data_IF_808680263713
#
_entry.id   IF_808680263713
#
_cell.length_a   1.000
_cell.length_b   1.000
_cell.length_c   1.000
_cell.angle_alpha   90.00
_cell.angle_beta   90.00
_cell.angle_gamma   90.00
#
_symmetry.space_group_name_H-M   'P 1'
#
loop_
_entity.id
_entity.type
_entity.pdbx_description
1 polymer ?
#
# COMPACT_ATOMS: atom_id res chain seq x y z
N UNK A 1 56.81 55.45 -70.04
CA UNK A 1 55.02 56.25 -69.27
C UNK A 1 54.18 55.04 -68.75
N UNK A 2 54.11 53.47 -70.16
CA UNK A 2 53.10 52.73 -69.85
C UNK A 2 53.14 51.76 -68.03
N UNK A 3 54.21 51.75 -67.59
CA UNK A 3 54.48 51.44 -66.45
C UNK A 3 53.71 51.93 -65.14
N UNK A 4 53.89 53.34 -65.58
CA UNK A 4 53.00 53.83 -64.53
C UNK A 4 51.70 53.62 -63.77
N UNK A 5 50.88 53.46 -65.40
CA UNK A 5 49.26 53.14 -65.09
C UNK A 5 48.85 51.75 -64.69
N UNK A 6 49.84 50.72 -64.74
CA UNK A 6 49.73 49.42 -64.25
C UNK A 6 50.28 49.29 -63.26
N UNK A 7 51.10 50.21 -62.36
CA UNK A 7 51.07 50.15 -61.16
C UNK A 7 50.18 50.43 -60.26
N UNK A 8 49.47 51.87 -60.78
CA UNK A 8 48.38 52.52 -60.01
C UNK A 8 47.23 51.53 -60.21
N UNK A 9 46.56 50.88 -61.29
CA UNK A 9 45.57 50.07 -61.48
C UNK A 9 45.53 48.62 -60.52
N UNK A 10 46.96 47.92 -59.93
CA UNK A 10 47.51 47.35 -59.03
C UNK A 10 47.16 47.51 -57.59
N UNK A 11 47.16 48.98 -57.29
CA UNK A 11 47.50 49.44 -56.28
C UNK A 11 45.74 49.45 -55.72
N UNK A 12 45.12 50.41 -56.63
CA UNK A 12 43.54 49.83 -56.62
C UNK A 12 42.51 48.61 -56.48
N UNK A 13 43.15 47.43 -57.16
CA UNK A 13 42.70 46.14 -57.08
C UNK A 13 42.80 45.67 -55.34
N UNK A 14 44.07 45.92 -55.21
CA UNK A 14 44.34 45.42 -53.96
C UNK A 14 43.96 46.04 -52.74
N UNK A 15 43.43 47.76 -52.68
CA UNK A 15 42.66 48.18 -52.06
C UNK A 15 41.26 47.77 -52.16
N UNK A 16 40.88 47.73 -53.46
CA UNK A 16 39.12 46.87 -53.72
C UNK A 16 39.26 45.37 -52.75
N UNK A 17 39.91 44.80 -52.99
CA UNK A 17 40.39 43.54 -52.11
C UNK A 17 40.49 43.29 -51.04
N UNK A 18 41.00 44.20 -50.73
CA UNK A 18 41.19 44.28 -48.66
C UNK A 18 39.85 44.99 -48.65
N UNK A 19 39.73 45.94 -48.99
CA UNK A 19 37.74 46.55 -48.68
C UNK A 19 36.78 45.17 -48.61
N UNK A 20 36.66 44.58 -49.39
CA UNK A 20 35.87 43.74 -49.41
C UNK A 20 36.47 42.53 -48.49
N UNK A 21 37.57 42.26 -48.23
CA UNK A 21 37.77 41.28 -47.50
C UNK A 21 37.88 41.89 -46.21
N UNK A 22 37.54 42.87 -45.61
CA UNK A 22 37.54 43.42 -44.27
C UNK A 22 35.56 43.11 -44.08
N UNK A 23 35.06 43.64 -45.36
CA UNK A 23 33.58 43.60 -45.19
C UNK A 23 33.07 42.26 -44.65
N UNK A 24 33.69 41.32 -45.36
CA UNK A 24 33.06 39.82 -44.98
C UNK A 24 34.17 39.51 -43.66
N UNK A 25 35.29 39.65 -43.19
CA UNK A 25 35.50 39.86 -42.21
C UNK A 25 34.41 40.43 -40.64
N UNK A 26 33.88 41.14 -41.39
CA UNK A 26 32.82 41.84 -40.21
C UNK A 26 31.37 41.33 -39.96
N UNK A 27 31.22 41.24 -41.12
CA UNK A 27 29.55 40.24 -41.51
C UNK A 27 30.01 39.04 -40.79
N UNK A 28 31.11 38.56 -40.99
CA UNK A 28 31.39 36.81 -40.63
C UNK A 28 31.34 37.08 -38.84
N UNK A 29 32.00 38.29 -38.24
CA UNK A 29 31.85 38.23 -36.68
C UNK A 29 30.56 38.72 -36.42
N UNK A 30 29.60 39.07 -37.17
CA UNK A 30 28.40 39.57 -36.59
C UNK A 30 27.57 38.22 -36.75
N UNK A 31 27.54 37.69 -37.83
CA UNK A 31 27.18 36.43 -37.42
C UNK A 31 27.34 35.57 -36.09
N UNK A 32 28.52 35.65 -36.20
CA UNK A 32 28.96 34.65 -34.88
C UNK A 32 28.99 34.64 -33.54
N UNK A 33 28.38 36.19 -33.44
CA UNK A 33 27.87 36.79 -32.66
C UNK A 33 26.48 36.96 -31.89
N UNK A 34 26.23 36.98 -33.68
CA UNK A 34 24.18 36.98 -33.35
C UNK A 34 24.27 35.13 -33.21
N UNK A 35 24.76 34.42 -33.41
CA UNK A 35 24.63 32.67 -33.59
C UNK A 35 24.99 32.60 -31.71
N UNK A 36 26.12 33.06 -31.39
CA UNK A 36 26.40 33.17 -29.46
C UNK A 36 25.37 33.34 -28.87
N UNK A 37 24.58 34.66 -28.94
CA UNK A 37 23.47 35.25 -28.28
C UNK A 37 22.47 34.50 -28.55
N UNK A 38 21.73 33.88 -29.64
CA UNK A 38 20.92 32.73 -30.44
C UNK A 38 20.79 31.35 -29.58
N UNK A 39 22.35 31.18 -29.10
CA UNK A 39 22.69 29.68 -28.12
C UNK A 39 22.23 29.75 -26.79
N UNK A 40 22.65 30.91 -26.31
CA UNK A 40 22.47 31.40 -24.55
C UNK A 40 21.08 31.46 -24.69
N UNK A 41 20.38 32.32 -25.51
CA UNK A 41 18.81 32.15 -25.15
C UNK A 41 17.96 31.33 -24.93
N UNK A 42 18.68 30.08 -26.44
CA UNK A 42 18.00 28.91 -26.35
C UNK A 42 18.16 27.89 -24.88
N UNK A 43 19.59 28.08 -24.70
CA UNK A 43 20.04 27.32 -23.79
C UNK A 43 19.23 27.38 -22.12
N UNK A 44 19.30 29.14 -21.96
CA UNK A 44 18.30 29.67 -20.65
C UNK A 44 16.66 29.83 -20.97
N UNK A 45 16.94 29.13 -22.31
CA UNK A 45 14.93 28.64 -22.30
C UNK A 45 14.75 27.11 -22.21
N UNK A 46 15.75 26.63 -22.38
CA UNK A 46 15.68 24.99 -21.99
C UNK A 46 15.93 24.93 -20.67
N UNK A 47 17.16 25.33 -19.75
CA UNK A 47 17.16 25.79 -18.41
C UNK A 47 15.37 25.94 -17.67
N UNK A 48 15.24 26.89 -17.82
CA UNK A 48 13.95 27.37 -17.69
C UNK A 48 13.09 26.49 -17.74
N UNK A 49 12.73 25.91 -19.10
CA UNK A 49 11.60 24.91 -18.92
C UNK A 49 11.53 23.39 -18.26
N UNK A 50 13.19 23.30 -17.88
CA UNK A 50 13.58 21.64 -17.31
C UNK A 50 13.21 22.06 -15.81
N UNK A 51 13.16 23.66 -15.31
CA UNK A 51 13.16 24.16 -13.88
C UNK A 51 11.64 24.12 -13.66
N UNK A 52 10.99 24.20 -14.33
CA UNK A 52 9.49 24.49 -14.52
C UNK A 52 8.97 22.73 -14.44
N UNK A 53 9.38 22.10 -15.37
CA UNK A 53 8.87 20.52 -15.37
C UNK A 53 9.61 20.08 -14.03
N UNK A 54 10.37 20.28 -13.49
CA UNK A 54 11.19 19.98 -12.06
C UNK A 54 9.97 20.38 -10.69
N UNK A 55 9.53 21.63 -11.05
CA UNK A 55 8.42 21.99 -10.64
C UNK A 55 7.64 21.86 -10.19
N UNK A 56 7.36 21.39 -11.15
CA UNK A 56 5.64 20.46 -11.14
C UNK A 56 5.90 19.15 -10.85
N UNK A 57 6.87 18.00 -10.95
CA UNK A 57 7.01 17.64 -10.06
C UNK A 57 6.99 17.38 -8.75
N UNK A 58 8.09 18.17 -8.47
CA UNK A 58 8.09 18.09 -6.32
C UNK A 58 6.66 18.66 -6.03
N UNK A 59 5.65 19.54 -6.75
CA UNK A 59 4.33 19.77 -6.18
C UNK A 59 3.60 19.06 -6.33
N UNK A 60 3.84 17.69 -7.25
CA UNK A 60 2.71 16.47 -7.44
C UNK A 60 3.17 15.90 -6.03
N UNK A 61 4.48 15.62 -5.99
CA UNK A 61 4.87 14.77 -5.23
C UNK A 61 4.68 15.46 -3.57
N UNK A 62 4.59 16.26 -3.27
CA UNK A 62 4.24 17.23 -2.32
C UNK A 62 2.60 16.70 -2.25
N UNK A 63 1.55 16.90 -3.11
CA UNK A 63 0.43 16.83 -2.82
C UNK A 63 -0.14 15.45 -2.82
N UNK A 64 0.86 14.27 -3.56
CA UNK A 64 0.50 13.12 -3.15
C UNK A 64 0.23 12.55 -1.80
N UNK A 65 1.93 13.14 -1.03
CA UNK A 65 2.56 13.18 0.21
C UNK A 65 1.66 13.37 1.38
N UNK A 66 0.86 14.75 1.09
CA UNK A 66 -0.06 15.56 1.97
C UNK A 66 -0.89 14.67 1.91
N UNK A 67 -1.78 13.95 1.01
CA UNK A 67 -2.78 12.75 0.74
C UNK A 67 -2.33 11.81 1.52
N UNK A 68 -1.68 10.94 1.75
CA UNK A 68 -1.16 10.35 2.24
C UNK A 68 -1.25 10.47 3.67
N UNK A 69 -0.78 11.56 4.59
CA UNK A 69 -0.65 11.91 5.93
C UNK A 69 -1.71 11.91 6.58
N UNK A 70 -2.55 13.39 5.07
CA UNK A 70 -3.75 12.92 5.91
C UNK A 70 -5.30 11.76 5.75
N UNK A 71 -4.72 10.77 4.85
CA UNK A 71 -5.51 9.76 4.96
C UNK A 71 -4.76 8.96 6.37
N UNK A 72 -3.14 9.12 6.36
CA UNK A 72 -3.07 8.17 8.11
C UNK A 72 -3.44 8.96 9.43
N UNK A 73 -3.66 10.50 9.61
CA UNK A 73 -4.55 11.22 9.86
C UNK A 73 -6.12 10.38 10.62
N UNK A 74 -6.84 10.48 9.71
CA UNK A 74 -8.18 10.29 9.88
C UNK A 74 -8.07 8.70 10.35
N UNK A 75 -7.57 7.87 9.60
CA UNK A 75 -7.12 6.58 10.02
C UNK A 75 -7.39 6.57 11.70
N UNK A 76 -5.85 7.23 11.89
CA UNK A 76 -5.60 7.21 13.62
C UNK A 76 -6.56 7.75 14.28
N UNK A 77 -7.82 8.48 14.17
CA UNK A 77 -8.99 9.01 14.38
C UNK A 77 -9.69 8.14 14.60
N UNK A 78 -10.40 7.04 13.45
CA UNK A 78 -11.10 6.62 13.90
C UNK A 78 -10.35 5.09 14.52
N UNK A 79 -9.28 4.87 14.56
CA UNK A 79 -8.52 3.76 15.56
C UNK A 79 -8.99 4.44 16.96
N UNK A 80 -8.71 5.64 16.92
CA UNK A 80 -8.45 5.70 18.66
C UNK A 80 -10.02 5.62 18.89
N UNK A 81 -11.16 6.74 18.22
CA UNK A 81 -12.35 6.42 18.86
C UNK A 81 -12.86 4.79 18.50
N UNK A 82 -12.23 3.62 17.64
CA UNK A 82 -12.49 2.74 18.21
C UNK A 82 -12.00 2.11 19.59
N UNK A 83 -10.89 2.84 19.82
CA UNK A 83 -10.60 2.20 21.36
C UNK A 83 -11.49 2.81 22.05
N UNK A 84 -11.96 3.87 21.90
CA UNK A 84 -12.18 4.62 23.31
C UNK A 84 -13.51 3.95 23.51
N UNK A 85 -14.49 3.26 22.15
CA UNK A 85 -15.75 2.61 22.07
C UNK A 85 -15.25 1.15 23.10
N UNK A 86 -14.39 0.60 22.50
CA UNK A 86 -13.68 -0.46 22.91
C UNK A 86 -13.70 -0.14 25.13
N UNK A 87 -12.82 0.72 24.89
CA UNK A 87 -12.65 0.77 26.50
C UNK A 87 -13.78 0.89 27.54
N UNK A 88 -14.97 2.22 26.49
CA UNK A 88 -16.05 2.27 27.57
C UNK A 88 -17.00 0.40 27.68
N UNK A 89 -17.16 0.15 26.76
CA UNK A 89 -17.77 -1.09 27.13
C UNK A 89 -17.01 -2.52 27.49
N UNK A 90 -16.17 -2.03 27.50
CA UNK A 90 -15.16 -2.59 29.09
C UNK A 90 -15.41 -2.58 30.38
N UNK A 91 -15.47 -1.00 30.64
CA UNK A 91 -16.05 -0.34 31.61
C UNK A 91 -17.49 -0.02 32.26
N UNK A 92 -18.06 -0.44 31.33
CA UNK A 92 -19.96 -1.13 31.25
C UNK A 92 -20.13 -2.94 31.91
N UNK A 93 -18.79 -3.36 31.24
CA UNK A 93 -19.07 -5.00 31.29
C UNK A 93 -18.21 -5.31 32.73
N UNK A 94 -17.54 -4.23 33.07
CA UNK A 94 -16.55 -4.40 34.40
C UNK A 94 -17.64 -4.00 35.38
N UNK A 95 -18.14 -3.05 35.24
CA UNK A 95 -19.54 -2.51 36.03
C UNK A 95 -20.27 -3.24 36.35
N UNK A 96 -20.86 -3.98 35.16
CA UNK A 96 -21.82 -4.70 35.09
C UNK A 96 -21.77 -6.08 35.97
N UNK A 97 -20.26 -6.34 36.15
CA UNK A 97 -20.21 -7.79 36.19
C UNK A 97 -19.98 -7.14 38.53
N UNK A 98 -19.54 -5.70 38.26
CA UNK A 98 -19.23 -5.55 39.67
C UNK A 98 -20.72 -5.16 40.49
N UNK A 99 -21.99 -4.64 39.63
CA UNK A 99 -23.43 -4.95 40.39
C UNK A 99 -23.82 -6.17 39.97
N UNK A 100 -23.49 -7.23 39.51
CA UNK A 100 -24.01 -8.07 39.33
C UNK A 100 -24.27 -8.75 40.60
N UNK A 101 -25.19 -9.20 41.41
CA UNK A 101 -25.09 -9.58 42.91
C UNK A 101 -25.24 -11.35 42.54
N UNK A 102 -23.65 -11.76 42.04
CA UNK A 102 -23.84 -12.66 41.86
C UNK A 102 -22.86 -13.31 43.20
N UNK A 103 -23.41 -14.55 44.02
CA UNK A 103 -22.48 -14.88 45.22
C UNK A 103 -20.73 -15.52 44.60
N UNK A 104 -20.10 -15.53 45.07
CA UNK A 104 -18.84 -15.53 44.57
C UNK A 104 -18.71 -16.85 44.41
N UNK A 105 -18.95 -17.65 42.81
CA UNK A 105 -18.65 -18.58 42.22
C UNK A 105 -17.20 -19.19 42.18
N UNK A 106 -16.68 -19.40 43.93
CA UNK A 106 -15.12 -20.19 43.75
C UNK A 106 -14.45 -20.86 43.13
N UNK A 107 -13.77 -20.29 42.07
CA UNK A 107 -13.06 -21.31 41.35
C UNK A 107 -13.26 -22.61 41.79
N UNK A 108 -13.31 -23.82 41.30
CA UNK A 108 -12.23 -24.99 41.55
C UNK A 108 -12.19 -25.71 39.76
N UNK A 109 -11.21 -24.72 39.29
CA UNK A 109 -9.91 -25.93 38.52
C UNK A 109 -10.45 -27.10 38.48
N UNK A 110 -10.79 -27.36 37.24
CA UNK A 110 -11.03 -28.92 36.57
C UNK A 110 -12.39 -29.60 36.55
N UNK A 111 -13.40 -28.88 36.60
CA UNK A 111 -15.06 -29.79 36.23
C UNK A 111 -15.15 -29.82 34.89
N UNK A 112 -15.38 -30.71 34.02
CA UNK A 112 -15.75 -31.19 32.76
C UNK A 112 -17.02 -30.33 32.98
N UNK A 113 -17.56 -29.53 32.40
CA UNK A 113 -18.86 -29.05 32.63
C UNK A 113 -18.89 -30.40 31.00
N UNK A 114 -19.74 -31.26 31.56
CA UNK A 114 -20.73 -32.06 30.14
C UNK A 114 -21.72 -31.28 29.65
N UNK A 115 -21.27 -30.00 29.04
CA UNK A 115 -22.61 -29.16 28.22
C UNK A 115 -23.60 -30.12 27.60
N UNK A 116 -24.86 -30.68 27.78
CA UNK A 116 -25.71 -31.32 26.89
C UNK A 116 -26.24 -30.29 26.38
N UNK A 117 -25.88 -30.42 25.05
CA UNK A 117 -26.04 -29.84 23.19
C UNK A 117 -27.84 -30.19 23.61
N UNK A 118 -28.17 -29.42 23.03
CA UNK A 118 -29.42 -29.20 22.38
C UNK A 118 -29.62 -30.13 21.16
N UNK A 119 -30.44 -31.16 20.97
CA UNK A 119 -30.46 -31.76 19.81
C UNK A 119 -30.45 -31.19 18.24
N UNK A 120 -31.20 -29.69 18.67
CA UNK A 120 -30.83 -28.97 17.33
C UNK A 120 -29.22 -28.83 17.02
N UNK A 121 -28.59 -28.80 17.66
CA UNK A 121 -27.11 -28.00 17.87
C UNK A 121 -26.11 -29.57 17.68
N UNK A 122 -27.20 -30.65 18.08
CA UNK A 122 -26.62 -32.39 17.53
C UNK A 122 -26.77 -32.92 15.95
N UNK A 123 -27.54 -32.01 15.39
CA UNK A 123 -28.08 -32.40 14.21
C UNK A 123 -26.74 -32.94 13.23
N UNK A 124 -25.66 -31.72 13.20
CA UNK A 124 -24.44 -32.17 11.85
C UNK A 124 -24.00 -33.90 12.41
N UNK A 125 -23.86 -33.79 13.69
CA UNK A 125 -23.31 -35.11 14.59
C UNK A 125 -23.74 -36.43 14.03
N UNK A 126 -25.58 -36.16 14.24
CA UNK A 126 -26.33 -37.43 13.81
C UNK A 126 -26.09 -37.48 12.43
N UNK A 127 -26.23 -36.46 11.22
CA UNK A 127 -26.05 -36.57 10.33
C UNK A 127 -24.78 -37.92 9.66
N UNK A 128 -23.52 -37.15 10.38
CA UNK A 128 -22.67 -37.64 10.03
C UNK A 128 -21.78 -38.97 10.67
N UNK A 129 -23.08 -39.11 12.02
CA UNK A 129 -22.92 -40.89 12.12
C UNK A 129 -23.74 -41.90 11.24
N UNK A 130 -25.05 -41.56 10.83
CA UNK A 130 -25.74 -42.14 9.83
C UNK A 130 -25.40 -42.57 8.68
N UNK A 131 -24.83 -41.27 7.94
CA UNK A 131 -24.08 -41.11 6.39
C UNK A 131 -23.01 -42.01 6.60
N UNK A 132 -21.98 -42.33 7.73
CA UNK A 132 -20.55 -43.50 7.85
C UNK A 132 -21.14 -44.71 8.63
N UNK A 133 -22.66 -44.77 8.99
CA UNK A 133 -22.90 -46.15 9.67
C UNK A 133 -22.06 -46.17 10.74
N UNK A 134 -21.59 -45.13 11.63
CA UNK A 134 -20.75 -45.20 13.03
C UNK A 134 -21.90 -45.84 13.78
N UNK A 135 -22.09 -47.15 14.19
CA UNK A 135 -22.58 -47.55 15.51
C UNK A 135 -21.74 -46.98 16.88
N UNK A 136 -20.83 -46.90 17.27
CA UNK A 136 -20.22 -46.10 18.96
C UNK A 136 -19.29 -45.04 17.74
N UNK A 137 -20.45 -43.82 17.91
CA UNK A 137 -19.70 -42.49 17.88
C UNK A 137 -18.04 -41.77 18.37
N UNK A 138 -18.36 -42.21 19.77
CA UNK A 138 -17.71 -41.88 20.86
C UNK A 138 -15.92 -42.99 20.79
N UNK A 139 -16.08 -43.86 20.80
CA UNK A 139 -15.31 -44.67 20.76
C UNK A 139 -14.89 -44.83 18.77
N UNK A 140 -15.76 -44.47 18.11
CA UNK A 140 -14.96 -44.54 16.75
C UNK A 140 -13.99 -42.89 16.44
N UNK A 141 -14.49 -42.25 17.14
CA UNK A 141 -13.63 -40.39 17.06
C UNK A 141 -12.20 -40.63 17.79
N UNK A 142 -12.11 -41.49 18.79
CA UNK A 142 -11.07 -41.49 19.52
C UNK A 142 -10.22 -42.44 18.46
N UNK A 143 -10.09 -42.94 18.12
CA UNK A 143 -9.25 -44.09 16.71
C UNK A 143 -9.51 -43.13 15.41
N UNK A 144 -10.30 -42.18 14.82
CA UNK A 144 -10.61 -41.98 13.46
C UNK A 144 -10.26 -40.35 13.57
N UNK A 145 -10.17 -39.49 14.45
CA UNK A 145 -10.59 -38.07 14.58
C UNK A 145 -9.47 -37.14 13.24
N UNK A 146 -8.71 -37.60 12.79
CA UNK A 146 -8.06 -36.87 11.62
C UNK A 146 -9.00 -37.03 10.46
N UNK A 147 -9.52 -38.06 10.12
CA UNK A 147 -10.88 -37.93 9.24
C UNK A 147 -12.43 -37.04 9.21
N UNK A 148 -12.26 -37.47 10.90
CA UNK A 148 -13.60 -36.33 11.05
C UNK A 148 -13.20 -34.63 11.07
N UNK A 149 -11.92 -34.47 11.11
CA UNK A 149 -11.61 -32.91 10.88
C UNK A 149 -11.65 -32.60 9.15
N UNK A 150 -11.41 -34.10 8.56
CA UNK A 150 -12.31 -33.36 7.49
C UNK A 150 -13.54 -32.68 7.17
N UNK A 151 -14.64 -32.93 8.02
CA UNK A 151 -15.78 -32.91 7.98
C UNK A 151 -16.27 -31.56 9.06
N UNK A 152 -15.14 -31.61 9.92
CA UNK A 152 -15.15 -30.04 10.82
C UNK A 152 -13.81 -29.88 11.44
N UNK A 153 -13.35 -28.94 10.05
CA UNK A 153 -12.62 -27.93 10.12
C UNK A 153 -12.37 -27.09 10.95
N UNK A 154 -12.78 -26.31 11.54
CA UNK A 154 -12.86 -25.22 12.65
C UNK A 154 -13.32 -26.15 13.99
N UNK A 155 -13.13 -27.17 13.77
CA UNK A 155 -12.54 -27.84 15.32
C UNK A 155 -11.64 -28.46 15.78
N UNK A 156 -11.07 -28.47 16.64
CA UNK A 156 -10.02 -29.46 17.14
C UNK A 156 -10.79 -30.58 17.58
N UNK A 157 -9.59 -31.58 17.15
CA UNK A 157 -9.94 -33.03 18.33
C UNK A 157 -10.66 -33.43 19.31
N UNK A 158 -10.04 -32.98 20.70
CA UNK A 158 -10.91 -32.95 21.49
C UNK A 158 -11.87 -32.00 22.07
N UNK A 159 -12.31 -31.37 20.17
CA UNK A 159 -13.65 -30.42 21.14
C UNK A 159 -14.63 -31.54 20.34
N UNK A 160 -14.09 -31.92 18.82
CA UNK A 160 -15.42 -32.98 18.33
C UNK A 160 -15.18 -34.25 18.72
N UNK A 161 -14.47 -34.80 20.19
CA UNK A 161 -14.49 -35.65 21.03
C UNK A 161 -15.71 -35.28 22.06
N UNK A 162 -15.66 -34.04 22.79
CA UNK A 162 -16.46 -33.28 23.82
C UNK A 162 -18.01 -33.14 23.14
N UNK A 163 -17.79 -32.96 21.88
CA UNK A 163 -18.78 -32.43 21.32
C UNK A 163 -20.24 -34.06 21.13
N UNK A 164 -19.29 -34.75 20.43
CA UNK A 164 -20.13 -36.38 20.14
C UNK A 164 -20.21 -36.85 21.83
N UNK A 165 -19.10 -36.58 22.51
CA UNK A 165 -20.08 -37.28 23.72
C UNK A 165 -20.93 -36.67 24.41
N UNK A 166 -21.13 -34.72 24.47
CA UNK A 166 -22.22 -34.26 24.92
C UNK A 166 -23.59 -34.65 24.33
N UNK A 167 -23.84 -34.82 22.19
CA UNK A 167 -24.57 -35.49 21.83
C UNK A 167 -25.18 -36.83 22.15
N UNK A 168 -24.20 -37.58 22.53
CA UNK A 168 -24.41 -38.95 22.72
C UNK A 168 -24.49 -39.73 24.00
N UNK A 169 -23.95 -38.80 25.14
CA UNK A 169 -23.71 -39.22 26.57
C UNK A 169 -24.70 -39.80 27.40
N UNK A 170 -26.13 -40.65 26.69
CA UNK A 170 -26.76 -41.42 27.54
C UNK A 170 -27.93 -41.75 26.40
N UNK A 171 -27.09 -42.67 24.57
CA UNK A 171 -27.92 -43.85 23.98
C UNK A 171 -27.34 -44.91 24.53
#
# INVERSE_FOLDING_TARGET
MAESGEFEKRIREERIRYEQAKHLHEEQRRFEQQKESDSDRILREELRRRSEEMKRRLEELKAAELRRQSALEERQREEEERLRKIAEKNEEEKFAEFTSTDLPIVEPVTKKIRYRLRPSQCAAINKFTRVFKITDPSSWIAKNCQFAKRYFPQASCPQIQSLIESCFAFL
#
